data_IF_353490999953
#
_entry.id   IF_353490999953
#
_cell.length_a   1.000
_cell.length_b   1.000
_cell.length_c   1.000
_cell.angle_alpha   90.00
_cell.angle_beta   90.00
_cell.angle_gamma   90.00
#
_symmetry.space_group_name_H-M   'P 1'
#
loop_
_entity.id
_entity.type
_entity.pdbx_description
1 polymer ?
#
# COMPACT_ATOMS: atom_id res chain seq x y z
N UNK A 1 46.19 15.31 20.93
CA UNK A 1 46.05 14.59 19.39
C UNK A 1 45.48 13.17 20.22
N UNK A 2 43.93 12.80 20.67
CA UNK A 2 42.56 13.12 19.58
C UNK A 2 41.66 13.50 20.99
N UNK A 3 40.93 14.44 20.41
CA UNK A 3 39.68 14.92 21.96
C UNK A 3 38.64 14.69 21.52
N UNK A 4 38.10 13.70 21.59
CA UNK A 4 36.40 13.22 21.08
C UNK A 4 35.64 12.33 22.46
N UNK A 5 35.81 12.53 23.29
CA UNK A 5 35.14 12.34 25.05
C UNK A 5 34.06 13.43 25.34
N UNK A 6 33.45 14.11 25.03
CA UNK A 6 32.25 15.20 25.49
C UNK A 6 31.28 15.10 24.08
N UNK A 7 30.35 14.47 24.18
CA UNK A 7 28.75 15.41 24.13
C UNK A 7 27.55 14.19 24.02
N UNK A 8 27.59 13.45 25.61
CA UNK A 8 26.63 11.94 25.32
C UNK A 8 26.12 11.76 26.46
N UNK A 9 26.47 12.37 27.91
CA UNK A 9 25.76 12.26 28.77
C UNK A 9 25.51 14.08 29.20
N UNK A 10 24.19 14.37 29.19
CA UNK A 10 23.57 15.31 29.62
C UNK A 10 22.03 16.03 28.94
N UNK A 11 21.30 15.26 28.69
CA UNK A 11 20.34 15.67 28.44
C UNK A 11 18.79 14.66 28.18
N UNK A 12 18.79 14.08 29.71
CA UNK A 12 17.66 13.73 30.11
C UNK A 12 17.60 13.67 31.27
N UNK A 13 16.68 15.01 31.95
CA UNK A 13 16.31 15.40 33.23
C UNK A 13 14.71 14.88 33.00
N UNK A 14 14.28 14.26 33.68
CA UNK A 14 12.72 14.22 34.07
C UNK A 14 11.96 13.80 33.50
N UNK A 15 11.95 12.97 32.51
CA UNK A 15 10.89 12.02 31.80
C UNK A 15 11.01 10.43 32.02
N UNK A 16 10.80 9.65 33.23
CA UNK A 16 11.05 8.39 33.42
C UNK A 16 10.19 7.31 34.58
N UNK A 17 9.21 8.33 34.37
CA UNK A 17 7.90 7.26 35.89
C UNK A 17 6.76 7.21 35.20
N UNK A 18 6.15 6.80 33.44
CA UNK A 18 5.06 6.01 33.61
C UNK A 18 5.30 4.45 33.49
N UNK A 19 4.87 4.12 34.53
CA UNK A 19 5.02 2.59 34.88
C UNK A 19 3.33 1.77 33.55
N UNK A 20 4.19 1.12 32.24
CA UNK A 20 3.20 0.65 31.86
C UNK A 20 2.85 1.07 30.14
N UNK A 21 3.32 2.40 30.13
CA UNK A 21 3.31 2.18 28.09
C UNK A 21 4.86 1.53 27.71
N UNK A 22 4.44 0.58 27.56
CA UNK A 22 4.78 -0.92 26.16
C UNK A 22 5.56 -0.07 25.20
N UNK A 23 6.53 0.60 24.63
CA UNK A 23 6.48 0.89 23.25
C UNK A 23 5.92 -0.07 23.01
N UNK A 24 4.60 0.76 21.37
CA UNK A 24 4.19 0.00 20.65
C UNK A 24 5.45 -0.84 19.41
N UNK A 25 5.11 -1.88 19.21
CA UNK A 25 5.93 -2.67 18.17
C UNK A 25 6.78 -2.09 17.22
N UNK A 26 7.60 -1.30 16.69
CA UNK A 26 8.23 -0.81 15.43
C UNK A 26 7.59 -1.64 14.12
N UNK A 27 7.30 -0.78 13.60
CA UNK A 27 7.12 -1.17 12.05
C UNK A 27 8.15 -2.21 11.38
N UNK A 28 7.85 -3.68 11.56
CA UNK A 28 9.28 -4.25 11.17
C UNK A 28 9.03 -4.02 9.81
N UNK A 29 10.69 -4.00 9.04
CA UNK A 29 11.01 -4.02 7.56
C UNK A 29 10.36 -4.87 7.08
N UNK A 30 9.44 -4.98 5.98
CA UNK A 30 8.60 -5.87 5.60
C UNK A 30 9.74 -6.62 4.60
N UNK A 31 10.19 -7.85 4.89
CA UNK A 31 10.96 -8.56 3.79
C UNK A 31 10.22 -9.66 3.04
N UNK A 32 9.28 -8.75 2.19
CA UNK A 32 7.68 -9.56 1.74
C UNK A 32 8.11 -9.15 0.28
N UNK A 33 7.76 -10.26 -0.61
CA UNK A 33 7.40 -9.57 -2.08
C UNK A 33 6.41 -8.31 -2.09
N UNK A 34 7.30 -7.16 -2.25
CA UNK A 34 6.47 -6.13 -3.08
C UNK A 34 5.63 -6.27 -4.86
N UNK A 35 4.26 -5.71 -4.60
CA UNK A 35 4.11 -5.70 -6.10
C UNK A 35 3.27 -4.57 -6.23
N UNK A 36 3.34 -3.68 -7.28
CA UNK A 36 2.89 -2.79 -8.00
C UNK A 36 1.23 -3.08 -8.06
N UNK A 37 0.24 -2.21 -7.56
CA UNK A 37 -0.98 -2.81 -7.30
C UNK A 37 -1.73 -1.21 -7.88
N UNK A 38 -3.16 -1.18 -8.94
CA UNK A 38 -3.30 0.01 -7.94
C UNK A 38 -4.64 -0.12 -7.20
N UNK A 39 -4.38 1.04 -6.71
CA UNK A 39 -5.40 1.67 -5.26
C UNK A 39 -6.54 2.68 -5.68
N UNK A 40 -7.59 1.97 -5.60
CA UNK A 40 -8.86 2.62 -6.43
C UNK A 40 -9.79 3.27 -5.33
N UNK A 41 -9.46 4.92 -5.44
CA UNK A 41 -10.39 5.44 -4.70
C UNK A 41 -11.61 5.98 -4.66
N UNK A 42 -12.61 5.09 -3.85
CA UNK A 42 -14.25 5.26 -4.14
C UNK A 42 -15.22 6.27 -3.79
N UNK A 43 -14.13 7.16 -3.66
CA UNK A 43 -14.68 8.42 -3.26
C UNK A 43 -14.65 9.34 -4.69
N UNK A 44 -13.68 9.14 -5.39
CA UNK A 44 -13.64 9.53 -6.91
C UNK A 44 -13.92 8.88 -7.77
N UNK A 45 -14.58 7.71 -7.99
CA UNK A 45 -14.98 6.59 -8.93
C UNK A 45 -16.13 6.77 -8.86
N UNK A 46 -16.30 6.66 -10.29
CA UNK A 46 -17.91 6.77 -10.72
C UNK A 46 -18.54 5.52 -11.40
N UNK A 47 -17.82 4.21 -11.00
CA UNK A 47 -18.57 2.99 -11.76
C UNK A 47 -18.59 2.99 -12.92
N UNK A 48 -17.63 4.11 -14.04
CA UNK A 48 -17.57 4.12 -15.30
C UNK A 48 -17.28 2.63 -15.91
N UNK A 49 -16.25 1.84 -15.79
CA UNK A 49 -16.08 0.77 -15.89
C UNK A 49 -14.81 0.30 -16.94
N UNK A 50 -14.64 1.78 -17.21
CA UNK A 50 -13.30 1.38 -18.92
C UNK A 50 -12.01 1.17 -17.63
N UNK A 51 -11.85 0.86 -16.18
CA UNK A 51 -10.71 0.62 -15.90
C UNK A 51 -10.63 -0.96 -16.04
N UNK A 52 -11.68 -1.57 -16.35
CA UNK A 52 -11.86 -2.98 -16.77
C UNK A 52 -11.34 -3.28 -18.02
N UNK A 53 -11.82 -2.65 -18.64
CA UNK A 53 -11.81 -2.85 -20.65
C UNK A 53 -10.35 -2.69 -20.57
N UNK A 54 -9.37 -1.35 -19.66
CA UNK A 54 -7.97 -1.44 -20.01
C UNK A 54 -7.34 -2.64 -19.17
N UNK A 55 -7.73 -2.92 -18.55
CA UNK A 55 -7.42 -4.16 -17.01
C UNK A 55 -7.28 -5.14 -18.55
N UNK A 56 -8.34 -5.57 -19.39
CA UNK A 56 -8.57 -6.87 -20.04
C UNK A 56 -7.63 -7.12 -21.41
N UNK A 57 -7.63 -5.21 -21.69
CA UNK A 57 -6.34 -5.62 -23.33
C UNK A 57 -4.92 -5.39 -22.51
N UNK A 58 -4.86 -5.08 -21.13
CA UNK A 58 -3.36 -5.42 -20.74
C UNK A 58 -3.05 -6.96 -19.39
N UNK A 59 -4.07 -7.43 -19.07
CA UNK A 59 -3.86 -8.36 -18.34
C UNK A 59 -4.94 -9.51 -18.46
N UNK A 60 -4.37 -11.16 -18.75
CA UNK A 60 -5.31 -11.50 -18.92
C UNK A 60 -6.19 -12.34 -18.12
N UNK A 61 -6.23 -11.68 -16.78
CA UNK A 61 -6.68 -12.05 -15.33
C UNK A 61 -7.65 -11.48 -14.73
N UNK A 62 -8.60 -10.28 -15.68
CA UNK A 62 -9.43 -10.10 -14.91
C UNK A 62 -9.25 -9.24 -13.46
N UNK A 63 -8.36 -8.48 -13.14
CA UNK A 63 -7.84 -8.12 -12.08
C UNK A 63 -8.73 -7.70 -11.22
N UNK A 64 -9.95 -6.25 -11.78
CA UNK A 64 -10.66 -5.33 -11.36
C UNK A 64 -12.22 -6.03 -12.08
N UNK A 65 -13.04 -5.38 -11.32
CA UNK A 65 -14.42 -5.85 -11.11
C UNK A 65 -15.35 -4.82 -10.73
N UNK A 66 -16.61 -4.36 -11.05
CA UNK A 66 -17.69 -3.19 -10.60
C UNK A 66 -18.11 -3.56 -9.51
N UNK A 67 -17.88 -3.73 -7.72
CA UNK A 67 -19.07 -3.87 -7.10
C UNK A 67 -19.55 -3.07 -6.76
N UNK A 68 -20.92 -3.11 -6.61
CA UNK A 68 -21.42 -2.11 -6.26
C UNK A 68 -21.69 -1.14 -7.06
N UNK A 69 -21.41 -0.83 -8.29
CA UNK A 69 -20.94 0.07 -8.82
C UNK A 69 -19.57 1.10 -9.00
N UNK A 70 -18.36 0.47 -8.03
CA UNK A 70 -17.27 0.94 -8.02
C UNK A 70 -16.40 -0.36 -7.79
N UNK A 71 -15.22 0.50 -8.85
CA UNK A 71 -14.24 -0.12 -9.15
C UNK A 71 -13.73 -0.73 -8.13
N UNK A 72 -13.22 -2.28 -7.96
CA UNK A 72 -12.65 -3.07 -7.00
C UNK A 72 -12.03 -3.59 -7.64
N UNK A 73 -10.47 -4.35 -6.60
CA UNK A 73 -9.57 -5.16 -6.95
C UNK A 73 -9.67 -6.04 -6.36
N UNK A 74 -10.23 -7.37 -7.23
CA UNK A 74 -10.53 -8.54 -7.22
C UNK A 74 -9.62 -10.06 -6.84
N UNK A 75 -8.67 -9.57 -7.72
CA UNK A 75 -7.66 -10.60 -7.59
C UNK A 75 -6.33 -9.92 -8.34
N UNK A 76 -5.19 -9.22 -6.95
CA UNK A 76 -4.27 -8.61 -6.94
C UNK A 76 -2.96 -9.52 -7.53
N UNK A 77 -3.22 -11.13 -7.67
CA UNK A 77 -2.34 -11.92 -7.97
C UNK A 77 -2.28 -11.93 -9.53
N UNK A 78 -3.28 -11.45 -9.90
CA UNK A 78 -3.41 -11.68 -11.58
C UNK A 78 -2.45 -10.20 -12.00
N UNK A 79 -2.79 -9.25 -11.50
CA UNK A 79 -2.30 -7.73 -11.99
C UNK A 79 -1.10 -7.87 -12.01
N UNK A 80 -0.52 -7.16 -13.60
CA UNK A 80 0.71 -7.21 -13.87
C UNK A 80 1.74 -5.67 -13.64
N UNK A 81 0.62 -5.17 -13.02
CA UNK A 81 1.23 -3.80 -12.40
C UNK A 81 1.59 -2.64 -13.59
N UNK A 82 0.72 -2.83 -14.93
CA UNK A 82 1.12 -2.49 -16.13
C UNK A 82 0.34 -0.53 -15.95
N UNK A 83 -0.22 -0.35 -15.38
CA UNK A 83 -0.46 1.00 -14.86
C UNK A 83 -2.04 1.30 -15.67
N UNK A 84 -2.51 0.54 -16.63
CA UNK A 84 -3.40 0.64 -18.16
C UNK A 84 -4.56 1.38 -17.55
N UNK A 85 -5.03 0.49 -16.06
CA UNK A 85 -6.41 0.94 -15.53
C UNK A 85 -6.30 2.19 -15.18
N UNK A 86 -4.62 2.93 -14.70
CA UNK A 86 -5.05 4.56 -14.19
C UNK A 86 -5.05 5.22 -15.11
N UNK A 87 -4.27 5.03 -16.42
CA UNK A 87 -4.69 5.98 -17.62
C UNK A 87 -6.13 5.98 -18.11
N UNK A 88 -6.63 4.80 -18.10
CA UNK A 88 -7.64 4.86 -18.79
C UNK A 88 -9.15 5.68 -17.87
N UNK A 89 -8.62 5.90 -16.45
CA UNK A 89 -9.97 6.57 -15.52
C UNK A 89 -9.82 8.09 -15.94
N UNK A 90 -10.82 8.38 -16.60
CA UNK A 90 -11.25 9.90 -16.32
C UNK A 90 -11.58 10.62 -15.65
N UNK A 91 -11.87 10.58 -14.52
CA UNK A 91 -11.49 11.00 -13.02
C UNK A 91 -10.52 11.27 -12.21
N UNK A 92 -9.37 10.21 -12.54
CA UNK A 92 -7.95 9.87 -12.61
C UNK A 92 -7.98 9.31 -10.88
N UNK A 93 -8.92 8.72 -10.39
CA UNK A 93 -9.42 8.08 -8.93
C UNK A 93 -8.48 6.76 -9.19
N UNK A 94 -7.56 6.57 -9.49
CA UNK A 94 -6.67 5.12 -9.37
C UNK A 94 -5.11 5.89 -9.24
N UNK A 95 -4.71 5.24 -8.43
CA UNK A 95 -3.53 5.24 -8.22
C UNK A 95 -2.68 4.21 -7.80
N UNK A 96 -1.27 3.99 -8.58
CA UNK A 96 -0.40 2.75 -8.19
C UNK A 96 0.30 3.02 -7.42
N UNK A 97 0.29 1.42 -6.63
CA UNK A 97 1.10 1.93 -5.21
C UNK A 97 1.71 0.68 -5.14
N UNK A 98 3.25 0.59 -4.28
CA UNK A 98 3.64 -0.65 -4.01
C UNK A 98 3.22 -0.59 -2.78
N UNK A 99 2.18 -2.24 -2.95
CA UNK A 99 1.85 -3.02 -2.16
C UNK A 99 2.44 -4.40 -1.36
N UNK A 100 2.93 -4.40 -0.42
CA UNK A 100 2.66 -5.74 0.60
C UNK A 100 2.03 -7.11 -0.13
N UNK A 101 2.74 -8.09 -0.73
CA UNK A 101 1.68 -9.22 -0.87
C UNK A 101 2.19 -10.27 -0.33
N UNK A 102 1.50 -11.49 0.08
CA UNK A 102 2.10 -12.57 0.95
C UNK A 102 2.79 -13.43 -0.65
N UNK A 103 3.31 -14.57 -0.11
CA UNK A 103 3.68 -15.48 -0.73
C UNK A 103 3.03 -16.34 -1.47
N UNK A 104 1.44 -16.06 -1.52
CA UNK A 104 0.29 -17.12 -2.27
C UNK A 104 -0.39 -16.06 -3.26
N UNK A 105 0.23 -14.70 -3.22
CA UNK A 105 -0.33 -13.51 -3.87
C UNK A 105 -1.43 -13.06 -3.33
N UNK A 106 -2.13 -13.47 -2.16
CA UNK A 106 -3.19 -12.53 -1.47
C UNK A 106 -2.51 -11.12 -0.85
N UNK A 107 -3.19 -9.86 -1.32
CA UNK A 107 -3.00 -8.67 -0.16
C UNK A 107 -2.82 -8.61 1.05
N UNK A 108 -1.76 -8.51 1.35
CA UNK A 108 -1.68 -8.30 3.00
C UNK A 108 -2.29 -6.95 3.63
N UNK A 109 -3.70 -7.47 3.96
CA UNK A 109 -4.61 -6.33 4.48
C UNK A 109 -4.24 -5.65 5.61
N UNK A 110 -4.12 -4.21 5.67
CA UNK A 110 -3.46 -3.49 6.23
C UNK A 110 -4.37 -3.83 7.69
N UNK A 111 -5.68 -3.59 7.73
CA UNK A 111 -6.64 -4.10 8.22
C UNK A 111 -6.51 -4.66 9.66
N UNK A 112 -5.63 -6.35 9.33
CA UNK A 112 -5.87 -7.43 10.22
C UNK A 112 -7.31 -8.22 10.23
#
# INVERSE_FOLDING_TARGET
>A
MDKSESTARRRWGWLGLLPGLRPAPAPTPHTGPWKLLPLIDHDDCTGCGRCIEACDQDCSKDCIELIWSFATLVRPQGCTGSGACAEACPRGGINMHWLAVNTDGSLRDPVG
#
